data_IF_550170116357
#
_entry.id   IF_550170116357
#
_cell.length_a   1.000
_cell.length_b   1.000
_cell.length_c   1.000
_cell.angle_alpha   90.00
_cell.angle_beta   90.00
_cell.angle_gamma   90.00
#
_symmetry.space_group_name_H-M   'P 1'
#
loop_
_entity.id
_entity.type
_entity.pdbx_description
1 polymer ?
#
# COMPACT_ATOMS: atom_id res chain seq x y z
N UNK A 1 3.70 13.72 18.76
CA UNK A 1 4.26 12.49 17.55
C UNK A 1 5.65 13.75 17.48
N UNK A 2 6.50 12.74 17.29
CA UNK A 2 8.06 13.35 16.71
C UNK A 2 7.71 13.37 15.22
N UNK A 3 8.79 14.57 14.25
CA UNK A 3 9.02 15.08 13.14
C UNK A 3 9.00 13.50 12.24
N UNK A 4 10.27 12.96 12.93
CA UNK A 4 10.18 11.32 12.30
C UNK A 4 8.95 10.71 11.81
N UNK A 5 8.18 10.18 13.31
CA UNK A 5 6.91 9.48 13.02
C UNK A 5 5.74 10.29 11.94
N UNK A 6 5.71 11.47 11.88
CA UNK A 6 5.06 12.28 10.58
C UNK A 6 5.62 11.85 9.15
N UNK A 7 6.97 12.02 8.69
CA UNK A 7 7.61 11.72 8.36
C UNK A 7 7.18 10.01 7.77
N UNK A 8 7.62 9.54 8.52
CA UNK A 8 7.24 7.83 7.85
C UNK A 8 5.85 7.78 7.65
N UNK A 9 4.75 8.03 8.37
CA UNK A 9 3.00 7.63 8.10
C UNK A 9 3.18 8.44 6.49
N UNK A 10 4.12 9.89 6.37
CA UNK A 10 3.00 10.56 5.61
C UNK A 10 4.14 9.87 4.48
N UNK A 11 5.45 9.44 4.39
CA UNK A 11 5.64 8.65 3.18
C UNK A 11 4.69 7.71 2.29
N UNK A 12 4.55 6.84 3.65
CA UNK A 12 3.48 5.70 3.45
C UNK A 12 1.97 6.37 2.37
N UNK A 13 1.67 7.64 3.28
CA UNK A 13 0.22 7.99 2.79
C UNK A 13 0.51 8.71 1.23
N UNK A 14 1.72 9.09 0.65
CA UNK A 14 2.00 9.49 -0.41
C UNK A 14 2.26 8.51 -1.52
N UNK A 15 2.65 7.42 -0.93
CA UNK A 15 2.92 6.11 -1.57
C UNK A 15 1.24 5.53 -2.26
N UNK A 16 0.36 5.61 -1.50
CA UNK A 16 -0.87 5.07 -1.37
C UNK A 16 -1.79 6.00 -2.63
N UNK A 17 -1.30 7.64 -1.93
CA UNK A 17 -2.20 8.68 -2.88
C UNK A 17 -1.56 8.09 -4.40
N UNK A 18 -0.46 8.67 -4.54
CA UNK A 18 0.31 8.20 -5.89
C UNK A 18 0.12 6.87 -6.77
N UNK A 19 -0.11 5.79 -6.12
CA UNK A 19 -1.08 4.21 -6.75
C UNK A 19 -2.61 4.46 -7.15
N UNK A 20 -3.30 5.35 -5.91
CA UNK A 20 -4.55 5.43 -5.70
C UNK A 20 -5.59 6.46 -7.41
N UNK A 21 -4.44 8.00 -6.58
CA UNK A 21 -4.62 8.54 -8.14
C UNK A 21 -4.27 7.90 -9.48
N UNK A 22 -2.98 7.23 -9.21
CA UNK A 22 -2.49 6.62 -10.75
C UNK A 22 -4.03 5.40 -11.44
N UNK A 23 -4.23 5.04 -10.52
CA UNK A 23 -5.19 3.39 -10.71
C UNK A 23 -6.61 4.09 -10.88
N UNK A 24 -7.38 5.59 -10.33
CA UNK A 24 -8.03 6.05 -10.98
C UNK A 24 -7.78 6.76 -12.42
N UNK A 25 -7.17 6.97 -12.74
CA UNK A 25 -6.58 7.85 -14.04
C UNK A 25 -6.30 6.58 -15.24
N UNK A 26 -5.27 5.75 -14.87
CA UNK A 26 -4.80 4.37 -15.79
C UNK A 26 -4.35 3.51 -15.43
N UNK A 27 -5.86 2.92 -14.86
CA UNK A 27 -6.16 1.59 -14.18
C UNK A 27 -5.51 0.62 -15.30
N UNK A 28 -5.15 0.32 -16.39
CA UNK A 28 -4.62 -0.57 -17.37
C UNK A 28 -3.06 -0.32 -17.44
N UNK A 29 -2.38 0.82 -17.25
CA UNK A 29 -1.23 1.03 -17.49
C UNK A 29 -0.70 0.54 -15.78
N UNK A 30 -1.65 0.83 -14.47
CA UNK A 30 -1.36 -0.08 -13.34
C UNK A 30 -0.88 -1.57 -13.20
N UNK A 31 -1.45 -2.08 -13.86
CA UNK A 31 -1.89 -3.17 -13.76
C UNK A 31 -1.29 -4.16 -14.99
N UNK A 32 -0.84 -3.64 -15.49
CA UNK A 32 0.25 -4.10 -16.94
C UNK A 32 1.42 -4.69 -16.31
N UNK A 33 2.55 -3.88 -15.61
CA UNK A 33 3.48 -5.22 -15.01
C UNK A 33 3.15 -5.86 -14.39
N UNK A 34 2.04 -6.01 -13.78
CA UNK A 34 1.55 -7.41 -12.60
C UNK A 34 1.19 -8.70 -13.82
N UNK A 35 0.96 -8.21 -15.24
CA UNK A 35 0.93 -9.30 -16.48
C UNK A 35 -0.88 -9.51 -16.08
N UNK A 36 -1.60 -8.44 -15.44
CA UNK A 36 -3.17 -8.45 -15.27
C UNK A 36 -3.63 -7.62 -16.31
N UNK A 37 -4.91 -8.28 -17.25
CA UNK A 37 -5.27 -7.41 -18.35
C UNK A 37 -6.44 -6.80 -17.87
N UNK A 38 -6.76 -5.23 -17.65
CA UNK A 38 -7.41 -4.62 -17.99
C UNK A 38 -7.97 -3.91 -19.35
N UNK A 39 -8.73 -4.92 -19.76
CA UNK A 39 -8.73 -4.74 -21.49
C UNK A 39 -10.19 -4.64 -21.42
N UNK A 40 -11.39 -4.94 -20.49
CA UNK A 40 -12.63 -4.95 -20.21
C UNK A 40 -12.94 -3.70 -19.46
N UNK A 41 -13.97 -3.14 -19.67
CA UNK A 41 -14.83 -2.22 -18.73
C UNK A 41 -15.29 -2.39 -17.37
N UNK A 42 -15.48 -3.75 -17.29
CA UNK A 42 -15.82 -4.16 -16.08
C UNK A 42 -14.15 -4.48 -14.60
N UNK A 43 -13.33 -4.85 -15.49
CA UNK A 43 -12.20 -4.78 -14.96
C UNK A 43 -11.02 -3.66 -14.69
N UNK A 44 -11.58 -3.06 -15.53
CA UNK A 44 -10.51 -1.95 -15.36
C UNK A 44 -11.42 -0.33 -14.10
N UNK A 45 -12.79 -0.78 -13.98
CA UNK A 45 -13.84 -0.98 -12.59
C UNK A 45 -13.40 -0.86 -11.29
N UNK A 46 -12.75 -2.75 -11.43
CA UNK A 46 -12.58 -3.26 -10.54
C UNK A 46 -11.16 -2.83 -9.86
N UNK A 47 -10.22 -2.71 -10.91
CA UNK A 47 -9.03 -1.77 -10.33
C UNK A 47 -9.19 -0.33 -10.27
N UNK A 48 -9.81 0.76 -10.55
CA UNK A 48 -10.16 2.01 -9.88
C UNK A 48 -10.80 1.82 -8.75
N UNK A 49 -11.52 0.40 -8.48
CA UNK A 49 -12.00 0.32 -6.86
C UNK A 49 -10.61 -0.33 -6.14
N UNK A 50 -10.76 -0.99 -6.17
CA UNK A 50 -9.47 -1.83 -5.47
C UNK A 50 -7.90 -1.07 -5.32
N UNK A 51 -7.39 -0.81 -6.94
CA UNK A 51 -6.10 0.07 -6.54
C UNK A 51 -6.30 1.78 -6.32
N UNK A 52 -7.35 2.11 -6.78
CA UNK A 52 -8.07 3.33 -7.27
C UNK A 52 -7.99 4.21 -5.64
N UNK A 53 -9.68 3.85 -5.72
CA UNK A 53 -10.39 4.42 -4.37
C UNK A 53 -9.70 3.90 -3.36
N UNK A 54 -9.88 2.63 -3.03
CA UNK A 54 -9.00 1.77 -1.68
C UNK A 54 -7.70 2.56 -1.53
N UNK A 55 -6.66 2.77 -2.59
CA UNK A 55 -5.39 3.67 -2.01
C UNK A 55 -5.36 4.89 -1.66
N UNK A 56 -6.67 5.67 -2.20
CA UNK A 56 -7.04 6.81 -1.68
C UNK A 56 -7.70 7.04 -0.23
N UNK A 57 -8.86 5.85 0.07
CA UNK A 57 -8.65 6.08 1.72
C UNK A 57 -7.94 5.44 2.24
N UNK A 58 -6.92 4.84 2.45
CA UNK A 58 -6.16 4.36 3.18
C UNK A 58 -4.88 5.85 3.28
N UNK A 59 -4.54 6.52 2.05
CA UNK A 59 -3.85 7.75 2.01
C UNK A 59 -4.66 8.63 3.11
N UNK A 60 -6.06 8.69 3.26
CA UNK A 60 -6.57 9.84 3.93
C UNK A 60 -6.79 9.36 4.78
N UNK A 61 -6.89 7.97 5.42
CA UNK A 61 -6.74 7.43 7.18
C UNK A 61 -5.29 8.04 7.65
N UNK A 62 -4.19 7.76 7.05
CA UNK A 62 -2.57 8.12 6.97
C UNK A 62 -2.66 9.11 7.50
N UNK A 63 -2.91 10.15 6.26
CA UNK A 63 -2.87 11.36 6.19
C UNK A 63 -3.56 12.39 7.56
N UNK A 64 -4.78 11.93 8.21
CA UNK A 64 -5.19 12.08 9.26
C UNK A 64 -4.76 11.69 10.61
N UNK A 65 -3.77 10.14 10.63
CA UNK A 65 -3.13 9.63 11.63
C UNK A 65 -1.63 10.61 11.77
N UNK A 66 -0.80 11.15 10.29
CA UNK A 66 0.00 11.58 10.33
C UNK A 66 -0.22 13.49 11.36
N UNK A 67 -1.68 13.47 10.81
CA UNK A 67 -1.85 15.48 11.04
C UNK A 67 -2.20 15.07 12.65
N UNK A 68 -2.29 13.58 13.99
CA UNK A 68 -2.88 13.84 14.93
C UNK A 68 -4.04 13.67 15.12
N UNK A 69 -5.39 13.73 14.42
CA UNK A 69 -6.48 13.85 14.44
C UNK A 69 -7.61 13.02 15.06
N UNK A 70 -8.62 12.78 16.17
CA UNK A 70 -9.20 11.71 16.48
C UNK A 70 -8.32 10.66 17.81
N UNK A 71 -7.47 10.56 17.46
CA UNK A 71 -6.69 9.51 18.09
C UNK A 71 -6.30 8.45 17.01
N UNK A 72 -6.96 8.65 15.94
CA UNK A 72 -7.03 7.29 15.20
C UNK A 72 -5.54 7.16 14.60
N UNK A 73 -4.08 7.10 15.09
CA UNK A 73 -2.92 6.71 14.81
C UNK A 73 -2.45 5.41 14.51
N UNK A 74 -2.80 5.54 16.00
CA UNK A 74 -2.32 3.63 16.74
C UNK A 74 -2.91 2.67 15.72
N UNK A 75 -4.49 2.81 15.67
CA UNK A 75 -5.21 2.00 14.98
C UNK A 75 -4.77 2.12 13.50
N UNK A 76 -4.93 2.93 12.80
CA UNK A 76 -4.48 3.33 11.44
C UNK A 76 -3.06 2.56 11.03
N UNK A 77 -2.16 3.14 11.48
CA UNK A 77 -0.96 2.70 11.59
C UNK A 77 -0.78 0.80 11.56
N UNK A 78 -1.58 0.32 12.82
CA UNK A 78 -1.10 -0.86 12.65
C UNK A 78 -2.31 -1.97 11.82
N UNK A 79 -3.72 -1.46 11.32
CA UNK A 79 -4.12 -1.69 10.47
C UNK A 79 -3.46 -1.92 8.88
N UNK A 80 -3.06 -0.63 8.47
CA UNK A 80 -2.31 -0.50 7.48
C UNK A 80 -0.80 -1.97 7.26
N UNK A 81 -0.31 -1.37 8.51
CA UNK A 81 0.98 -2.26 8.75
C UNK A 81 0.61 -3.83 8.47
N UNK A 82 -0.32 -4.85 9.17
CA UNK A 82 -0.80 -5.93 9.05
C UNK A 82 -1.28 -5.83 7.73
N UNK A 83 -2.15 -4.91 7.21
CA UNK A 83 -2.56 -5.06 5.54
C UNK A 83 -1.47 -5.47 4.31
N UNK A 84 -0.38 -4.58 4.83
CA UNK A 84 1.15 -4.62 3.80
C UNK A 84 1.47 -5.98 4.60
N UNK A 85 1.56 -6.40 5.24
CA UNK A 85 2.59 -7.44 6.03
C UNK A 85 1.51 -9.25 5.13
N UNK A 86 0.52 -8.68 4.87
CA UNK A 86 -0.39 -10.19 4.66
C UNK A 86 -0.29 -9.79 3.02
N UNK A 87 -0.13 -8.73 2.28
CA UNK A 87 0.08 -9.02 1.09
C UNK A 87 1.81 -9.62 0.58
N UNK A 88 2.46 -9.06 1.67
CA UNK A 88 4.30 -9.46 1.55
C UNK A 88 4.04 -11.48 1.98
N UNK A 89 3.28 -11.60 2.82
CA UNK A 89 3.00 -12.90 2.82
C UNK A 89 2.62 -13.18 1.79
N UNK A 90 1.21 -13.06 1.00
CA UNK A 90 0.68 -13.61 -0.06
C UNK A 90 2.00 -14.01 -1.26
N UNK A 91 3.02 -12.80 -1.64
CA UNK A 91 3.91 -13.10 -2.18
C UNK A 91 4.67 -14.06 -2.32
N UNK A 92 5.11 -14.50 -0.67
CA UNK A 92 5.96 -15.56 -0.52
C UNK A 92 5.14 -16.71 -0.46
N UNK A 93 4.10 -17.08 -0.09
CA UNK A 93 3.78 -18.24 -0.08
C UNK A 93 3.30 -18.20 -2.17
N UNK A 94 3.05 -17.51 -2.82
CA UNK A 94 2.95 -17.62 -4.24
C UNK A 94 4.41 -17.98 -4.92
N UNK A 95 5.38 -17.67 -3.92
CA UNK A 95 6.98 -17.98 -4.60
C UNK A 95 6.85 -19.66 -4.15
N UNK A 96 6.32 -20.29 -3.26
CA UNK A 96 6.36 -21.66 -2.92
C UNK A 96 5.31 -22.58 -4.01
N UNK A 97 3.94 -21.69 -4.16
CA UNK A 97 2.78 -22.46 -5.20
C UNK A 97 3.78 -22.53 -6.73
N UNK A 98 4.23 -21.34 -7.35
CA UNK A 98 4.09 -20.66 -8.17
C UNK A 98 6.03 -20.66 -8.69
N UNK A 99 6.30 -20.30 -9.75
CA UNK A 99 7.81 -20.06 -10.41
C UNK A 99 7.46 -18.59 -10.52
N UNK A 100 7.82 -17.52 -10.07
CA UNK A 100 7.78 -16.28 -10.43
C UNK A 100 8.92 -16.40 -12.07
N UNK A 101 8.77 -15.64 -13.17
CA UNK A 101 9.38 -15.67 -14.02
C UNK A 101 10.94 -14.70 -13.57
N UNK A 102 10.39 -13.73 -13.01
CA UNK A 102 11.40 -12.61 -12.48
C UNK A 102 11.29 -11.57 -11.32
N UNK A 103 11.99 -11.00 -10.81
CA UNK A 103 12.23 -10.30 -9.45
C UNK A 103 11.18 -9.41 -9.59
N UNK A 104 11.24 -8.74 -10.47
CA UNK A 104 9.57 -7.45 -10.73
C UNK A 104 8.83 -8.15 -11.79
N UNK A 105 7.71 -8.02 -10.85
CA UNK A 105 6.96 -6.92 -10.04
C UNK A 105 6.82 -8.01 -8.74
N UNK A 106 6.86 -9.20 -8.53
CA UNK A 106 6.81 -10.12 -7.72
C UNK A 106 7.69 -9.59 -5.79
N UNK A 107 8.59 -9.83 -6.82
CA UNK A 107 9.85 -9.72 -4.72
C UNK A 107 10.06 -8.14 -4.89
N UNK A 108 10.11 -7.02 -5.92
CA UNK A 108 10.25 -6.11 -5.62
C UNK A 108 9.31 -5.39 -4.82
N UNK A 109 8.05 -5.37 -5.06
CA UNK A 109 6.64 -5.03 -4.27
C UNK A 109 6.99 -5.70 -2.96
N UNK A 110 7.17 -7.23 -2.74
CA UNK A 110 7.23 -7.70 -1.29
C UNK A 110 8.24 -6.50 -0.91
N UNK A 111 9.34 -6.40 -1.20
CA UNK A 111 10.52 -5.38 -0.37
C UNK A 111 9.63 -4.04 0.00
N UNK A 112 9.02 -3.16 -0.82
CA UNK A 112 8.72 -2.20 -0.49
C UNK A 112 7.59 -2.41 -0.08
N UNK A 113 6.27 -3.89 0.06
CA UNK A 113 5.42 -4.21 1.38
C UNK A 113 6.25 -3.70 2.60
N UNK A 114 7.06 -4.73 2.66
CA UNK A 114 7.63 -4.72 3.97
C UNK A 114 8.35 -3.66 4.40
N UNK A 115 8.93 -2.86 3.71
CA UNK A 115 9.70 -1.59 4.09
C UNK A 115 8.24 -0.61 4.98
N UNK A 116 6.88 -0.69 3.88
CA UNK A 116 6.11 -0.07 4.37
C UNK A 116 5.68 -0.11 5.52
N UNK A 117 5.52 -1.55 5.63
CA UNK A 117 5.19 -1.74 7.22
C UNK A 117 5.65 -1.72 8.39
N UNK A 118 7.37 -2.17 7.97
CA UNK A 118 7.90 -1.64 9.18
C UNK A 118 8.33 -0.12 8.85
N UNK A 119 7.78 1.19 8.63
CA UNK A 119 8.38 2.30 8.48
C UNK A 119 6.82 2.38 9.54
N UNK A 120 5.76 2.37 9.28
CA UNK A 120 4.59 2.15 10.09
C UNK A 120 4.21 1.55 11.89
N UNK A 121 5.13 0.87 11.43
CA UNK A 121 5.21 -0.22 12.81
C UNK A 121 6.45 0.58 14.45
N UNK A 122 7.37 1.34 13.20
CA UNK A 122 8.35 2.16 13.42
C UNK A 122 7.92 3.58 14.08
N UNK A 123 7.35 4.02 13.28
CA UNK A 123 6.21 5.67 13.31
C UNK A 123 5.34 5.34 15.12
N UNK A 124 5.00 3.97 15.15
CA UNK A 124 4.00 3.53 16.72
C UNK A 124 5.15 3.53 17.94
N UNK A 125 5.84 2.91 17.56
CA UNK A 125 7.19 2.39 18.36
C UNK A 125 7.70 3.49 19.26
N UNK A 126 7.98 4.65 18.34
CA UNK A 126 9.17 5.48 18.71
C UNK A 126 8.18 6.86 19.57
N UNK A 127 6.80 6.35 19.22
CA UNK A 127 5.59 7.72 19.80
C UNK A 127 4.52 6.70 20.17
N UNK A 128 4.64 5.91 21.52
CA UNK A 128 3.50 5.07 21.80
C UNK A 128 2.19 5.86 21.90
#
# INVERSE_FOLDING_TARGET
MSIVSIVLIALVALFFAAMGVYGLLRPSQLTDPLGLLADRADARAEVRAVYGGFGIAIAVILGLAAADVGDVRVGACVTVATALGGMAFGRIWSGFVESPSAFFPVWFYLVLEVIMAAMLVLAVTLDP
#
